data_IF_878897221779
#
_entry.id   IF_878897221779
#
_cell.length_a   1.000
_cell.length_b   1.000
_cell.length_c   1.000
_cell.angle_alpha   90.00
_cell.angle_beta   90.00
_cell.angle_gamma   90.00
#
_symmetry.space_group_name_H-M   'P 1'
#
loop_
_entity.id
_entity.type
_entity.pdbx_description
1 polymer ?
#
# COMPACT_ATOMS: atom_id res chain seq x y z
N UNK A 1 -19.42 -5.28 1.45
CA UNK A 1 -18.02 -4.14 1.73
C UNK A 1 -17.90 -3.93 3.05
N UNK A 2 -17.57 -4.00 3.98
CA UNK A 2 -17.91 -2.67 5.00
C UNK A 2 -16.68 -1.48 4.83
N UNK A 3 -18.08 -0.52 4.79
CA UNK A 3 -17.34 0.81 4.31
C UNK A 3 -16.42 1.30 5.30
N UNK A 4 -16.15 0.76 6.43
CA UNK A 4 -15.29 0.77 7.29
C UNK A 4 -13.44 -0.09 6.62
N UNK A 5 -13.75 -0.73 6.15
CA UNK A 5 -12.51 -1.30 5.88
C UNK A 5 -11.95 -0.31 4.74
N UNK A 6 -12.75 -0.26 3.79
CA UNK A 6 -12.15 0.94 2.41
C UNK A 6 -11.64 2.39 2.86
N UNK A 7 -12.29 2.72 4.33
CA UNK A 7 -12.27 4.27 4.53
C UNK A 7 -10.73 4.16 5.65
N UNK A 8 -10.23 2.95 6.12
CA UNK A 8 -9.40 3.14 6.85
C UNK A 8 -8.34 2.56 5.67
N UNK A 9 -8.37 1.88 4.93
CA UNK A 9 -7.21 2.21 3.82
C UNK A 9 -6.91 3.19 3.40
N UNK A 10 -7.73 4.04 2.64
CA UNK A 10 -7.96 5.48 1.90
C UNK A 10 -6.94 6.30 3.49
N UNK A 11 -7.08 6.18 4.39
CA UNK A 11 -6.30 6.97 5.66
C UNK A 11 -4.98 6.64 5.55
N UNK A 12 -4.83 5.12 5.31
CA UNK A 12 -3.56 4.50 5.73
C UNK A 12 -2.45 5.13 4.87
N UNK A 13 -3.19 4.50 3.37
CA UNK A 13 -1.88 5.14 2.02
C UNK A 13 -2.53 6.68 2.26
N UNK A 14 -3.10 7.59 2.41
CA UNK A 14 -2.92 8.85 2.08
C UNK A 14 -1.61 9.51 3.52
N UNK A 15 -2.04 8.81 4.87
CA UNK A 15 -1.07 9.46 5.35
C UNK A 15 -0.02 8.84 5.06
N UNK A 16 0.08 7.69 4.51
CA UNK A 16 2.13 7.01 4.24
C UNK A 16 2.27 7.68 2.56
N UNK A 17 1.47 8.25 1.83
CA UNK A 17 2.41 9.45 0.88
C UNK A 17 2.27 10.56 1.48
N UNK A 18 1.77 11.61 2.50
CA UNK A 18 2.03 12.72 3.06
C UNK A 18 3.27 12.45 3.62
N UNK A 19 3.56 11.35 4.49
CA UNK A 19 4.40 11.40 5.16
C UNK A 19 6.21 11.27 4.14
N UNK A 20 5.52 10.24 3.31
CA UNK A 20 7.17 9.63 2.41
C UNK A 20 7.72 11.16 1.34
N UNK A 21 6.17 11.75 0.76
CA UNK A 21 6.89 13.50 0.55
C UNK A 21 7.71 14.31 1.77
N UNK A 22 7.01 14.03 2.94
CA UNK A 22 7.74 14.89 3.96
C UNK A 22 8.84 14.46 3.94
N UNK A 23 9.09 12.99 4.50
CA UNK A 23 10.81 12.60 4.43
C UNK A 23 11.45 13.69 3.26
N UNK A 24 10.48 13.14 2.17
CA UNK A 24 11.59 13.37 0.80
C UNK A 24 12.10 15.09 0.82
N UNK A 25 11.00 15.60 1.52
CA UNK A 25 11.27 17.33 1.59
C UNK A 25 12.37 17.72 2.35
N UNK A 26 12.42 17.21 3.56
CA UNK A 26 12.91 17.15 4.99
C UNK A 26 14.35 16.82 4.90
N UNK A 27 14.91 15.43 4.10
CA UNK A 27 16.01 14.73 4.02
C UNK A 27 16.84 15.41 3.13
N UNK A 28 17.97 16.56 3.99
CA UNK A 28 19.48 17.21 3.16
C UNK A 28 19.93 16.29 3.13
N UNK A 29 19.86 14.80 3.04
CA UNK A 29 20.59 13.72 2.60
C UNK A 29 20.55 13.52 1.27
N UNK A 30 19.17 14.29 0.47
CA UNK A 30 19.29 13.27 -0.91
C UNK A 30 19.28 15.02 -1.65
N UNK A 31 19.24 16.10 -0.84
CA UNK A 31 19.31 17.50 -1.50
C UNK A 31 20.45 18.20 -1.41
N UNK A 32 21.84 17.66 -0.46
CA UNK A 32 23.11 18.18 -0.66
C UNK A 32 23.84 17.59 -2.08
N UNK A 33 25.04 17.93 -2.28
CA UNK A 33 25.40 17.92 -2.80
C UNK A 33 26.65 16.97 -3.07
N UNK A 34 26.36 16.20 -3.72
CA UNK A 34 26.71 14.34 -3.78
C UNK A 34 26.27 12.84 -3.05
N UNK A 35 25.20 13.29 -2.71
CA UNK A 35 24.21 12.24 -2.53
C UNK A 35 23.37 11.96 -3.30
N UNK A 36 23.41 10.18 -3.82
CA UNK A 36 22.87 10.12 -5.35
C UNK A 36 21.74 9.72 -4.90
N UNK A 37 20.61 11.06 -5.60
CA UNK A 37 19.26 10.35 -6.08
C UNK A 37 18.74 9.42 -6.40
N UNK A 38 19.73 8.70 -7.29
CA UNK A 38 18.97 7.00 -7.13
C UNK A 38 19.65 5.97 -6.01
N UNK A 39 19.75 6.65 -5.06
CA UNK A 39 19.70 5.71 -4.53
C UNK A 39 18.48 4.45 -4.00
N UNK A 40 18.77 4.02 -3.03
CA UNK A 40 17.49 2.59 -3.56
C UNK A 40 16.63 2.98 -2.49
N UNK A 41 17.04 3.66 -0.69
CA UNK A 41 16.11 4.07 -0.16
C UNK A 41 14.94 5.03 -0.45
N UNK A 42 15.85 6.26 -1.47
CA UNK A 42 14.91 7.53 -2.14
C UNK A 42 14.12 7.19 -3.35
N UNK A 43 14.49 6.04 -4.08
CA UNK A 43 13.69 5.60 -5.19
C UNK A 43 12.49 4.94 -4.54
N UNK A 44 12.54 3.90 -3.39
CA UNK A 44 11.88 3.55 -2.56
C UNK A 44 10.48 4.33 -2.12
N UNK A 45 11.28 5.52 -1.53
CA UNK A 45 10.11 6.29 -0.92
C UNK A 45 9.26 7.22 -1.73
N UNK A 46 10.02 7.69 -2.79
CA UNK A 46 9.01 8.45 -4.31
C UNK A 46 8.06 6.94 -4.96
N UNK A 47 8.98 5.61 -5.13
CA UNK A 47 7.48 4.89 -5.72
C UNK A 47 6.48 4.86 -4.60
N UNK A 48 6.82 4.71 -3.08
CA UNK A 48 5.49 4.26 -2.27
C UNK A 48 4.47 5.90 -2.21
N UNK A 49 5.07 6.73 -2.20
CA UNK A 49 4.16 7.92 -2.21
C UNK A 49 3.77 8.32 -3.03
N UNK A 50 3.89 7.85 -4.71
CA UNK A 50 3.36 7.88 -5.65
C UNK A 50 1.88 6.96 -5.52
N UNK A 51 2.64 5.45 -5.57
CA UNK A 51 1.62 4.36 -5.32
C UNK A 51 0.83 4.35 -3.79
N UNK A 52 1.23 5.09 -2.64
CA UNK A 52 -0.20 5.00 -2.22
C UNK A 52 -1.19 6.33 -2.19
N UNK A 53 -0.64 7.36 -3.09
CA UNK A 53 -1.25 8.22 -3.35
C UNK A 53 -2.74 7.81 -4.42
N UNK A 54 -2.14 6.76 -5.62
CA UNK A 54 -2.69 6.55 -6.97
C UNK A 54 -3.97 5.47 -5.74
N UNK A 55 -3.55 4.49 -4.74
CA UNK A 55 -4.40 3.60 -4.14
C UNK A 55 -5.67 4.55 -3.57
N UNK A 56 -5.30 5.37 -2.32
CA UNK A 56 -6.37 6.41 -2.16
C UNK A 56 -7.29 7.22 -3.16
N UNK A 57 -6.77 7.58 -4.21
CA UNK A 57 -8.04 8.12 -5.00
C UNK A 57 -8.78 7.10 -5.47
N UNK A 58 -8.43 5.93 -6.60
CA UNK A 58 -8.52 4.63 -6.54
C UNK A 58 -9.73 4.12 -6.04
N UNK A 59 -9.22 4.11 -4.69
CA UNK A 59 -10.48 3.72 -3.51
C UNK A 59 -11.71 4.37 -3.12
N UNK A 60 -11.25 5.88 -3.44
CA UNK A 60 -12.19 7.10 -3.52
C UNK A 60 -13.06 7.11 -4.65
N UNK A 61 -12.74 6.56 -5.57
CA UNK A 61 -13.48 6.50 -6.78
C UNK A 61 -14.34 5.52 -6.86
N UNK A 62 -13.88 4.23 -6.00
CA UNK A 62 -14.72 3.29 -6.19
C UNK A 62 -13.78 1.84 -7.66
N UNK A 63 -12.43 2.64 -8.36
CA UNK A 63 -11.68 1.50 -9.63
C UNK A 63 -11.07 0.94 -8.59
N UNK A 64 -10.63 0.74 -7.88
CA UNK A 64 -9.73 0.12 -6.60
C UNK A 64 -9.53 -1.12 -6.84
N UNK A 65 -8.86 -2.10 -8.02
CA UNK A 65 -8.32 -3.19 -7.92
C UNK A 65 -6.93 -4.13 -6.92
N UNK A 66 -8.07 -5.53 -6.88
CA UNK A 66 -6.79 -6.26 -6.32
C UNK A 66 -5.41 -6.70 -6.46
N UNK A 67 -4.82 -6.30 -7.56
CA UNK A 67 -3.35 -5.57 -8.43
C UNK A 67 -2.91 -4.32 -7.83
N UNK A 68 -3.67 -3.89 -7.88
CA UNK A 68 -3.25 -1.95 -7.46
C UNK A 68 -3.22 -2.50 -5.71
N UNK A 69 -4.19 -2.95 -4.89
CA UNK A 69 -3.27 -3.23 -3.85
C UNK A 69 -2.62 -4.22 -3.17
N UNK A 70 -2.70 -4.97 -4.15
CA UNK A 70 -0.81 -5.58 -3.23
C UNK A 70 0.18 -5.23 -4.01
N UNK A 71 0.21 -4.60 -5.18
CA UNK A 71 1.72 -4.00 -5.56
C UNK A 71 1.55 -2.50 -4.38
N UNK A 72 0.76 -1.93 -3.67
CA UNK A 72 0.59 -1.18 -2.99
C UNK A 72 1.47 -1.39 -1.33
N UNK A 73 0.85 -2.54 -1.10
CA UNK A 73 1.34 -3.74 0.16
C UNK A 73 2.90 -3.65 -0.05
N UNK A 74 3.32 -4.13 -1.26
CA UNK A 74 4.34 -4.99 -1.14
C UNK A 74 5.46 -3.83 -1.22
N UNK A 75 5.18 -2.39 -2.37
CA UNK A 75 5.81 -1.52 -2.38
C UNK A 75 5.92 -0.39 -0.87
N UNK A 76 5.25 -0.91 0.19
CA UNK A 76 5.23 -0.21 1.41
C UNK A 76 6.17 -0.86 2.08
N UNK A 77 5.98 -2.07 2.07
CA UNK A 77 6.88 -2.92 3.00
C UNK A 77 8.42 -2.67 2.56
N UNK A 78 8.54 -2.39 1.14
CA UNK A 78 10.08 -2.44 0.36
C UNK A 78 11.00 -0.67 1.56
N UNK A 79 9.50 -0.18 1.03
CA UNK A 79 9.94 1.48 1.65
C UNK A 79 10.08 1.22 3.32
N UNK A 80 9.29 0.32 4.05
CA UNK A 80 9.68 0.30 5.22
C UNK A 80 10.83 -0.64 5.86
N UNK A 81 11.43 -1.51 4.59
CA UNK A 81 12.67 -2.10 5.08
C UNK A 81 13.96 -1.22 5.36
N UNK A 82 14.54 -1.64 6.71
CA UNK A 82 15.67 -0.66 7.12
C UNK A 82 16.74 -0.61 6.05
N UNK A 83 17.13 0.73 5.56
CA UNK A 83 18.47 0.74 4.71
C UNK A 83 17.87 2.40 4.60
N UNK A 84 18.27 2.61 6.17
CA UNK A 84 18.64 4.23 6.57
C UNK A 84 20.03 4.71 6.00
N UNK A 85 19.96 5.37 5.03
CA UNK A 85 21.34 6.46 4.83
C UNK A 85 22.01 7.06 5.93
N UNK A 86 23.31 6.60 6.14
CA UNK A 86 24.19 7.50 7.19
C UNK A 86 23.93 8.42 7.39
N UNK A 87 23.46 9.29 8.38
CA UNK A 87 22.99 10.93 8.20
C UNK A 87 21.79 11.39 8.35
N UNK A 88 20.51 10.56 7.81
CA UNK A 88 19.80 10.89 7.76
C UNK A 88 18.72 11.29 9.02
N UNK A 89 17.84 12.24 9.02
CA UNK A 89 17.32 12.31 9.96
C UNK A 89 16.18 11.29 10.68
N UNK A 90 16.67 10.75 11.86
CA UNK A 90 16.18 9.34 12.38
C UNK A 90 14.48 9.75 12.97
N UNK A 91 14.00 9.92 13.15
CA UNK A 91 12.44 10.88 13.11
C UNK A 91 11.80 11.20 12.31
N UNK A 92 12.15 11.28 11.25
CA UNK A 92 11.44 11.25 10.09
C UNK A 92 11.18 10.04 8.77
N UNK A 93 12.23 9.55 8.99
CA UNK A 93 12.62 7.81 8.50
C UNK A 93 11.97 7.14 9.56
N UNK A 94 11.82 7.18 10.90
CA UNK A 94 11.33 6.57 11.83
C UNK A 94 9.66 6.15 11.58
N UNK A 95 9.29 7.59 11.12
CA UNK A 95 7.71 8.06 10.57
C UNK A 95 7.12 7.17 9.44
N UNK A 96 8.18 7.36 8.67
CA UNK A 96 8.00 6.43 7.51
C UNK A 96 7.77 5.04 7.52
N UNK A 97 9.13 4.07 7.87
CA UNK A 97 8.41 2.89 8.58
C UNK A 97 7.48 3.01 9.30
N UNK A 98 7.07 3.46 10.34
CA UNK A 98 5.89 3.34 10.87
C UNK A 98 4.76 3.40 9.83
N UNK A 99 4.25 4.63 8.93
CA UNK A 99 3.12 4.13 8.54
C UNK A 99 3.34 3.16 7.30
N UNK A 100 4.34 3.33 6.62
CA UNK A 100 4.65 2.32 5.57
C UNK A 100 3.94 0.84 5.56
N UNK A 101 4.36 0.37 7.16
CA UNK A 101 3.66 -0.63 7.75
C UNK A 101 2.03 -0.79 8.03
N UNK A 102 1.81 0.37 8.45
CA UNK A 102 0.56 0.37 8.80
C UNK A 102 -0.25 0.36 7.32
N UNK A 103 0.23 1.17 6.24
CA UNK A 103 -0.24 1.26 4.95
C UNK A 103 -0.72 -0.50 4.45
N UNK A 104 0.39 -1.04 4.58
CA UNK A 104 0.49 -2.45 3.90
C UNK A 104 -0.20 -3.33 5.13
N UNK A 105 -0.36 -3.36 5.73
CA UNK A 105 -1.28 -3.77 6.40
C UNK A 105 -3.32 -3.66 6.60
N UNK A 106 -3.53 -2.28 5.91
CA UNK A 106 -4.85 -1.97 5.83
C UNK A 106 -5.27 -2.35 4.41
N UNK A 107 -3.79 -2.56 3.53
CA UNK A 107 -4.13 -3.30 1.67
C UNK A 107 -4.21 -4.39 1.70
N UNK A 108 -3.84 -5.00 2.68
CA UNK A 108 -3.41 -6.36 3.12
C UNK A 108 -4.91 -7.16 3.97
N UNK A 109 -5.54 -6.38 4.73
CA UNK A 109 -7.05 -6.45 5.33
C UNK A 109 -7.80 -6.34 4.47
N UNK A 110 -8.01 -5.54 3.80
CA UNK A 110 -9.24 -5.16 2.23
C UNK A 110 -8.49 -6.17 1.50
N UNK A 111 -7.72 -6.82 1.32
CA UNK A 111 -7.39 -7.79 0.10
C UNK A 111 -8.10 -9.14 0.68
N UNK A 112 -7.66 -9.37 1.78
CA UNK A 112 -8.24 -10.69 2.07
C UNK A 112 -9.79 -10.54 2.46
N UNK A 113 -10.08 -9.24 3.24
CA UNK A 113 -11.82 -9.25 3.11
C UNK A 113 -12.31 -9.26 1.71
N UNK A 114 -12.05 -9.10 0.79
CA UNK A 114 -12.12 -9.05 -0.44
C UNK A 114 -12.50 -10.32 -0.89
N UNK A 115 -11.26 -11.20 -0.89
CA UNK A 115 -10.91 -12.09 -1.32
C UNK A 115 -11.69 -13.52 -0.94
N UNK A 116 -11.76 -12.96 0.47
CA UNK A 116 -12.94 -14.17 1.76
C UNK A 116 -14.37 -14.22 1.47
N UNK A 117 -14.81 -12.62 0.89
CA UNK A 117 -16.17 -12.79 0.32
C UNK A 117 -16.42 -13.82 -0.87
N UNK A 118 -15.56 -13.38 -1.67
CA UNK A 118 -15.16 -14.20 -2.96
C UNK A 118 -15.43 -15.24 -2.90
N UNK A 119 -14.43 -15.85 -2.15
CA UNK A 119 -14.54 -17.81 -1.26
C UNK A 119 -15.59 -18.52 -1.02
N UNK A 120 -16.37 -17.31 -0.16
CA UNK A 120 -17.88 -17.70 0.44
C UNK A 120 -19.10 -17.66 -0.32
N UNK A 121 -19.00 -16.75 -1.64
CA UNK A 121 -20.24 -16.66 -2.66
C UNK A 121 -19.83 -17.89 -3.59
N UNK A 122 -18.28 -18.43 -3.49
CA UNK A 122 -18.09 -19.97 -4.45
C UNK A 122 -18.64 -20.89 -3.58
N UNK A 123 -18.40 -21.10 -2.11
CA UNK A 123 -18.50 -21.97 -1.61
C UNK A 123 -20.03 -22.31 -1.16
N UNK A 124 -20.78 -20.95 -1.01
CA UNK A 124 -22.10 -21.00 -1.12
C UNK A 124 -23.02 -21.11 -2.62
N UNK A 125 -22.34 -21.57 -3.76
CA UNK A 125 -22.85 -21.81 -5.34
C UNK A 125 -22.79 -23.36 -5.34
N UNK A 126 -21.50 -24.00 -4.65
CA UNK A 126 -21.32 -25.16 -4.53
C UNK A 126 -22.21 -26.17 -3.72
N UNK A 127 -22.77 -25.64 -2.57
CA UNK A 127 -23.43 -26.08 -1.29
C UNK A 127 -25.07 -25.78 -2.46
N UNK A 128 -25.30 -24.94 -2.67
CA UNK A 128 -26.72 -25.00 -3.39
C UNK A 128 -26.73 -25.67 -4.78
N UNK A 129 -25.77 -26.50 -5.21
CA UNK A 129 -26.17 -27.69 -6.02
C UNK A 129 -26.37 -27.10 -7.33
N UNK A 130 -25.61 -26.09 -7.50
CA UNK A 130 -25.42 -25.84 -9.14
C UNK A 130 -24.51 -26.96 -10.13
N UNK A 131 -25.52 -27.84 -10.93
CA UNK A 131 -25.30 -29.17 -11.27
C UNK A 131 -25.46 -28.19 -12.65
N UNK A 132 -24.34 -27.97 -13.16
CA UNK A 132 -23.63 -27.15 -14.76
C UNK A 132 -23.85 -28.84 -15.80
N UNK A 133 -25.40 -28.50 -15.77
CA UNK A 133 -25.55 -29.70 -16.96
C UNK A 133 -24.68 -29.27 -18.21
N UNK A 134 -23.56 -30.31 -18.34
CA UNK A 134 -22.96 -30.41 -19.47
C UNK A 134 -23.96 -30.71 -20.71
N UNK A 135 -24.29 -30.43 -21.24
CA UNK A 135 -24.96 -30.28 -22.82
C UNK A 135 -23.68 -30.45 -23.53
N UNK A 136 -23.97 -32.11 -23.82
CA UNK A 136 -22.88 -33.19 -25.44
C UNK A 136 -21.64 -33.31 -24.23
#
# INVERSE_FOLDING_TARGET
MSKRLIDRCIQASELCALACEAALATDNAYTSPGTDPYSRPHLAMVSCASVCGLVSRALREGDADLELLRWCAEMCMACATPQMPPGVNSAAWSLVVRVCRRCAMECNALIDAVTSSARTAIDATRDSGFQVLADE
#
